data_IF_039090231353
#
_entry.id   IF_039090231353
#
_cell.length_a   1.000
_cell.length_b   1.000
_cell.length_c   1.000
_cell.angle_alpha   90.00
_cell.angle_beta   90.00
_cell.angle_gamma   90.00
#
_symmetry.space_group_name_H-M   'P 1'
#
loop_
_entity.id
_entity.type
_entity.pdbx_description
1 polymer ?
#
# COMPACT_ATOMS: atom_id res chain seq x y z
N UNK A 1 18.42 -7.86 -7.83
CA UNK A 1 18.98 -9.69 -6.91
C UNK A 1 18.06 -10.68 -6.52
N UNK A 2 17.41 -11.58 -7.64
CA UNK A 2 16.85 -12.78 -7.53
C UNK A 2 16.94 -13.35 -8.39
N UNK A 3 17.70 -14.62 -8.41
CA UNK A 3 17.79 -15.77 -9.55
C UNK A 3 18.23 -16.85 -8.63
N UNK A 4 18.24 -17.03 -7.59
CA UNK A 4 18.69 -17.93 -7.16
C UNK A 4 17.54 -18.61 -5.42
N UNK A 5 16.30 -18.88 -5.77
CA UNK A 5 15.66 -19.32 -4.48
C UNK A 5 14.58 -19.96 -5.25
N UNK A 6 15.28 -21.42 -5.73
CA UNK A 6 14.45 -22.62 -6.64
C UNK A 6 14.42 -23.59 -5.55
N UNK A 7 13.26 -24.04 -5.50
CA UNK A 7 12.70 -25.18 -4.85
C UNK A 7 11.41 -25.45 -4.49
N UNK A 8 10.47 -26.22 -3.96
CA UNK A 8 9.19 -26.82 -4.36
C UNK A 8 8.37 -25.97 -2.86
N UNK A 9 9.01 -25.35 -1.79
CA UNK A 9 8.94 -24.87 -1.27
C UNK A 9 8.27 -22.84 -1.16
N UNK A 10 9.25 -22.67 -1.96
CA UNK A 10 9.13 -21.08 -2.64
C UNK A 10 8.39 -21.10 -4.20
N UNK A 11 8.33 -22.01 -5.08
CA UNK A 11 7.70 -21.70 -6.55
C UNK A 11 5.86 -21.65 -5.89
N UNK A 12 5.60 -22.56 -4.95
CA UNK A 12 4.34 -22.59 -4.73
C UNK A 12 3.32 -21.89 -3.78
N UNK A 13 4.05 -20.88 -3.07
CA UNK A 13 3.78 -20.10 -2.18
C UNK A 13 4.20 -18.43 -1.89
N UNK A 14 5.00 -18.27 -3.36
CA UNK A 14 5.55 -16.79 -3.09
C UNK A 14 5.28 -16.64 -4.41
N UNK A 15 4.69 -15.00 -4.55
CA UNK A 15 4.38 -14.71 -6.36
C UNK A 15 4.79 -13.34 -6.00
N UNK A 16 5.58 -12.65 -6.79
CA UNK A 16 6.37 -11.65 -7.02
C UNK A 16 4.76 -11.06 -8.05
N UNK A 17 4.45 -9.39 -7.32
CA UNK A 17 3.89 -8.86 -7.99
C UNK A 17 4.51 -7.21 -8.22
N UNK A 18 3.85 -6.66 -9.47
CA UNK A 18 4.46 -5.73 -10.33
C UNK A 18 4.06 -4.37 -9.47
N UNK A 19 4.33 -3.33 -8.95
CA UNK A 19 3.62 -2.43 -8.88
C UNK A 19 4.57 -1.41 -10.03
N UNK A 20 3.31 -0.80 -10.19
CA UNK A 20 3.26 0.16 -11.50
C UNK A 20 3.35 1.25 -10.92
N UNK A 21 2.94 2.05 -10.33
CA UNK A 21 2.93 3.67 -9.44
C UNK A 21 2.62 3.68 -8.11
N UNK A 22 3.02 4.70 -7.97
CA UNK A 22 2.82 5.66 -6.43
C UNK A 22 1.95 5.13 -5.66
N UNK A 23 0.77 4.89 -6.34
CA UNK A 23 -0.39 4.54 -5.51
C UNK A 23 -0.30 2.99 -5.05
N UNK A 24 -0.08 2.45 -6.32
CA UNK A 24 -0.20 0.62 -5.82
C UNK A 24 1.21 0.30 -4.41
N UNK A 25 2.18 1.28 -4.91
CA UNK A 25 2.93 1.29 -3.66
C UNK A 25 3.06 1.76 -2.50
N UNK A 26 2.21 2.84 -2.26
CA UNK A 26 1.75 3.40 -0.94
C UNK A 26 0.78 2.62 -0.34
N UNK A 27 -0.01 1.44 -1.18
CA UNK A 27 -1.06 0.93 -1.21
C UNK A 27 -0.45 -0.69 -0.46
N UNK A 28 0.22 -1.01 -0.92
CA UNK A 28 1.14 -1.96 -0.75
C UNK A 28 1.97 -1.88 0.68
N UNK A 29 2.53 -0.85 1.16
CA UNK A 29 3.56 -0.32 2.17
C UNK A 29 2.78 -0.35 3.15
N UNK A 30 1.31 0.46 3.06
CA UNK A 30 0.01 0.55 4.11
C UNK A 30 -0.68 -1.04 4.20
N UNK A 31 -0.60 -1.99 3.49
CA UNK A 31 -0.97 -2.92 3.76
C UNK A 31 0.01 -4.24 4.61
N UNK A 32 1.42 -4.02 4.29
CA UNK A 32 2.28 -4.85 5.04
C UNK A 32 2.47 -4.02 6.21
N UNK A 33 1.94 -2.77 6.65
CA UNK A 33 2.37 -2.19 7.80
C UNK A 33 1.12 -2.47 8.94
N UNK A 34 -0.06 -2.43 7.89
CA UNK A 34 -1.34 -2.87 9.02
C UNK A 34 -1.27 -4.60 9.17
N UNK A 35 -0.45 -5.23 8.50
CA UNK A 35 -0.76 -7.03 8.52
C UNK A 35 -0.65 -7.28 10.31
N UNK A 36 0.16 -6.75 10.79
CA UNK A 36 -0.07 -7.34 12.21
C UNK A 36 -1.11 -6.92 12.88
N UNK A 37 -1.70 -5.96 12.56
CA UNK A 37 -2.54 -5.47 13.56
C UNK A 37 -4.36 -6.09 12.81
N UNK A 38 -3.83 -6.25 11.64
CA UNK A 38 -4.88 -7.34 10.77
C UNK A 38 -5.09 -8.75 11.23
N UNK A 39 -3.75 -9.43 11.33
CA UNK A 39 -3.70 -10.39 11.93
C UNK A 39 -4.14 -10.84 13.31
N UNK A 40 -4.50 -9.43 13.86
CA UNK A 40 -4.56 -9.62 15.55
C UNK A 40 -3.22 -9.87 16.36
N UNK A 41 -2.06 -9.76 16.15
CA UNK A 41 -0.83 -9.87 16.75
C UNK A 41 -0.58 -8.45 17.77
N UNK A 42 -1.30 -7.40 16.82
CA UNK A 42 -1.20 -6.07 17.90
C UNK A 42 -2.42 -5.03 17.55
N UNK A 43 -3.00 -4.52 18.33
CA UNK A 43 -4.46 -3.63 18.18
C UNK A 43 -3.87 -1.91 17.53
N UNK A 44 -2.65 -1.41 18.00
CA UNK A 44 -2.29 -0.44 17.01
C UNK A 44 -1.06 -0.60 16.59
N UNK A 45 -0.29 0.62 15.53
CA UNK A 45 0.57 0.87 14.89
C UNK A 45 1.74 0.81 16.32
N UNK A 46 1.73 1.54 16.75
CA UNK A 46 2.90 1.75 18.05
C UNK A 46 3.26 0.30 18.70
N UNK A 47 1.93 -0.68 18.51
CA UNK A 47 2.12 -2.15 19.51
C UNK A 47 3.01 -2.66 18.09
N UNK A 48 3.14 -2.84 16.91
CA UNK A 48 3.35 -3.04 15.72
C UNK A 48 4.81 -3.52 16.05
N UNK A 49 5.71 -4.30 16.66
CA UNK A 49 7.15 -3.89 16.44
C UNK A 49 7.85 -3.64 15.58
N UNK A 50 7.88 -4.69 14.54
CA UNK A 50 8.44 -5.21 13.49
C UNK A 50 7.94 -4.77 12.18
N UNK A 51 7.68 -3.40 12.20
CA UNK A 51 7.07 -2.82 11.09
C UNK A 51 7.87 -1.35 10.54
N UNK A 52 7.72 -0.95 9.55
CA UNK A 52 8.20 0.28 9.21
C UNK A 52 7.43 1.49 9.28
N UNK A 53 6.11 1.23 10.07
CA UNK A 53 5.25 2.22 10.89
C UNK A 53 5.95 2.78 11.78
N UNK A 54 6.23 1.47 12.75
CA UNK A 54 6.84 1.64 14.05
C UNK A 54 8.15 2.06 13.87
N UNK A 55 8.95 1.60 13.07
CA UNK A 55 10.65 2.53 13.16
C UNK A 55 9.78 3.81 12.68
N UNK A 56 9.41 4.12 11.70
CA UNK A 56 9.10 6.00 12.07
C UNK A 56 8.42 6.75 12.80
N UNK A 57 7.33 5.93 13.47
CA UNK A 57 6.90 6.51 14.68
C UNK A 57 7.99 6.67 15.96
N UNK A 58 9.17 5.69 15.98
CA UNK A 58 9.78 5.80 16.79
C UNK A 58 11.59 6.73 16.07
N UNK A 59 11.62 6.80 14.58
CA UNK A 59 12.61 8.35 14.14
C UNK A 59 12.00 9.92 15.06
N UNK A 60 10.57 9.80 14.90
CA UNK A 60 9.59 10.71 15.33
C UNK A 60 9.95 11.11 16.59
N UNK A 61 9.99 10.09 17.39
CA UNK A 61 9.79 10.31 19.17
C UNK A 61 11.12 10.20 19.44
N UNK A 62 12.20 10.19 18.50
CA UNK A 62 13.32 10.67 19.31
C UNK A 62 13.76 12.10 18.40
N UNK A 63 13.22 12.31 17.17
CA UNK A 63 13.53 13.67 16.29
C UNK A 63 12.24 14.17 15.32
N UNK A 64 11.45 15.06 16.54
CA UNK A 64 10.19 15.54 16.26
C UNK A 64 10.12 16.31 14.58
N UNK A 65 11.18 16.70 14.37
CA UNK A 65 11.61 17.15 13.37
C UNK A 65 11.83 16.05 11.81
N UNK A 66 11.57 14.85 12.18
CA UNK A 66 11.82 13.69 11.07
C UNK A 66 10.05 13.73 10.66
N UNK A 67 9.36 13.94 11.25
CA UNK A 67 7.96 13.79 10.86
C UNK A 67 7.51 14.61 9.26
N UNK A 68 8.23 15.78 9.18
CA UNK A 68 8.55 16.28 7.91
C UNK A 68 9.55 15.94 6.88
N UNK A 69 10.25 14.93 7.13
CA UNK A 69 10.77 14.40 6.00
C UNK A 69 9.87 13.94 4.95
N UNK A 70 10.50 13.90 4.26
CA UNK A 70 10.00 13.06 2.95
C UNK A 70 10.30 11.80 3.21
N UNK A 71 9.15 10.62 2.90
CA UNK A 71 9.06 9.40 2.21
C UNK A 71 10.19 9.06 2.44
N UNK A 72 11.31 7.98 2.92
CA UNK A 72 12.11 7.53 1.93
C UNK A 72 12.11 6.49 0.74
N UNK A 73 12.58 6.89 -0.74
CA UNK A 73 12.15 6.03 -1.55
C UNK A 73 12.51 4.46 -1.57
N UNK A 74 11.55 3.73 -2.11
CA UNK A 74 11.56 2.41 -2.07
C UNK A 74 13.08 1.80 -2.73
N UNK A 75 14.31 1.29 -2.05
CA UNK A 75 15.03 0.61 -2.91
C UNK A 75 14.60 -0.21 -3.52
N UNK A 76 15.02 0.01 -5.40
CA UNK A 76 14.95 -1.13 -6.03
C UNK A 76 14.06 -1.07 -7.18
N UNK A 77 12.75 0.24 -6.62
CA UNK A 77 11.87 0.90 -7.23
C UNK A 77 12.16 1.54 -8.29
N UNK A 78 12.84 1.56 -9.52
CA UNK A 78 13.10 2.52 -10.10
C UNK A 78 11.95 3.58 -10.74
N UNK A 79 12.07 4.88 -10.42
CA UNK A 79 11.00 5.85 -11.18
C UNK A 79 9.46 6.01 -10.50
N UNK A 80 9.65 5.21 -9.46
CA UNK A 80 8.85 5.66 -8.51
C UNK A 80 8.72 6.17 -7.29
N UNK A 81 9.22 7.59 -7.56
CA UNK A 81 9.62 8.19 -6.36
C UNK A 81 8.04 9.09 -5.30
N UNK A 82 8.06 8.43 -4.42
CA UNK A 82 7.57 8.86 -3.11
C UNK A 82 6.83 10.47 -3.39
N UNK A 83 5.55 10.40 -4.14
CA UNK A 83 4.55 11.55 -3.51
C UNK A 83 5.40 12.28 -2.79
N UNK A 84 5.13 13.47 -2.55
CA UNK A 84 5.64 14.58 -1.68
C UNK A 84 5.05 14.33 -0.63
N UNK A 85 5.39 13.59 0.52
CA UNK A 85 4.67 12.87 1.42
C UNK A 85 5.67 12.53 2.33
N UNK A 86 5.26 13.51 3.62
CA UNK A 86 6.02 13.67 4.80
C UNK A 86 5.66 12.20 5.58
N UNK A 87 6.75 11.55 6.85
CA UNK A 87 6.23 11.06 7.65
C UNK A 87 5.25 10.54 7.95
N UNK A 88 4.62 11.66 8.51
CA UNK A 88 3.66 12.16 9.45
C UNK A 88 2.14 11.64 8.63
N UNK A 89 2.75 12.25 7.45
CA UNK A 89 1.19 12.32 6.21
C UNK A 89 1.26 11.02 5.76
N UNK A 90 2.08 9.80 5.74
CA UNK A 90 2.20 8.42 5.27
C UNK A 90 1.50 7.92 6.83
N UNK A 91 1.97 7.87 8.09
CA UNK A 91 1.50 7.53 9.39
C UNK A 91 0.05 7.89 9.46
N UNK A 92 -0.76 9.23 9.26
CA UNK A 92 -1.92 9.94 9.23
C UNK A 92 -2.59 8.86 8.47
N UNK A 93 -1.85 8.41 7.03
CA UNK A 93 -3.06 7.58 5.56
C UNK A 93 -2.93 6.05 6.58
N UNK A 94 -1.72 5.52 6.52
CA UNK A 94 -1.70 4.61 7.32
C UNK A 94 -3.07 4.19 8.54
N UNK A 95 -2.95 4.86 9.68
CA UNK A 95 -3.52 4.78 10.87
C UNK A 95 -5.41 5.10 10.22
N UNK A 96 -5.23 5.94 9.06
CA UNK A 96 -6.73 6.40 8.81
C UNK A 96 -7.13 4.84 8.03
N UNK A 97 -6.21 4.30 7.32
CA UNK A 97 -6.83 3.18 6.86
C UNK A 97 -6.92 1.81 7.67
N UNK A 98 -6.44 1.73 8.47
CA UNK A 98 -6.52 1.33 9.92
C UNK A 98 -7.65 1.35 10.43
N UNK A 99 -8.24 2.30 10.96
CA UNK A 99 -9.57 2.66 11.36
C UNK A 99 -10.73 2.08 10.57
N UNK A 100 -10.26 2.41 9.32
CA UNK A 100 -11.48 2.00 7.93
C UNK A 100 -11.35 0.53 8.06
N UNK A 101 -10.47 -0.30 8.38
CA UNK A 101 -10.64 -1.96 8.20
C UNK A 101 -11.54 -2.30 9.57
N UNK A 102 -10.33 -2.02 10.44
CA UNK A 102 -11.55 -2.11 11.99
C UNK A 102 -12.99 -1.92 12.34
N UNK A 103 -13.69 -1.06 10.94
CA UNK A 103 -14.62 -0.28 11.18
C UNK A 103 -15.68 -1.67 10.08
N UNK A 104 -15.44 -2.65 9.66
CA UNK A 104 -15.56 -3.90 9.47
C UNK A 104 -16.76 -4.49 10.61
N UNK A 105 -16.16 -4.21 11.85
CA UNK A 105 -17.16 -4.63 12.61
C UNK A 105 -17.57 -3.26 13.08
N UNK A 106 -18.69 -3.07 13.08
CA UNK A 106 -19.80 -2.00 13.11
C UNK A 106 -19.44 -1.14 14.46
N UNK A 107 -19.05 0.32 13.62
CA UNK A 107 -18.15 1.68 14.41
C UNK A 107 -18.39 2.98 13.21
N UNK A 108 -18.57 3.94 13.80
CA UNK A 108 -18.18 5.41 13.31
C UNK A 108 -16.77 5.60 12.61
N UNK A 109 -16.48 5.59 12.08
CA UNK A 109 -14.69 5.91 11.47
C UNK A 109 -14.76 7.21 12.23
N UNK A 110 -13.98 7.65 13.33
CA UNK A 110 -13.44 8.71 13.94
C UNK A 110 -12.31 9.46 13.56
N UNK A 111 -13.09 10.49 13.23
CA UNK A 111 -11.63 11.69 12.83
C UNK A 111 -11.75 11.81 11.12
N UNK A 112 -10.72 12.88 10.75
CA UNK A 112 -11.36 13.30 9.07
C UNK A 112 -10.08 12.90 8.28
N UNK A 113 -10.69 12.49 6.90
CA UNK A 113 -9.74 11.88 6.18
C UNK A 113 -8.38 13.10 5.93
N UNK A 114 -7.23 12.42 5.91
CA UNK A 114 -5.65 12.64 6.01
C UNK A 114 -5.89 13.62 4.45
N UNK A 115 -5.63 14.95 4.51
CA UNK A 115 -5.09 15.60 3.21
C UNK A 115 -4.60 15.09 2.41
N UNK A 116 -3.55 14.34 2.50
CA UNK A 116 -2.47 13.56 1.86
C UNK A 116 -3.71 12.25 0.80
N UNK A 117 -4.79 12.07 1.26
CA UNK A 117 -5.22 11.00 0.21
C UNK A 117 -5.71 12.43 -1.35
N UNK A 118 -6.38 13.59 -1.04
CA UNK A 118 -6.63 14.53 -1.76
C UNK A 118 -5.42 14.66 -3.11
N UNK A 119 -4.50 14.66 -2.62
CA UNK A 119 -3.45 14.86 -3.33
C UNK A 119 -2.62 13.35 -4.20
N UNK A 120 -3.58 12.62 -3.60
CA UNK A 120 -3.19 11.35 -4.37
C UNK A 120 -4.65 10.99 -5.43
N UNK A 121 -5.09 11.79 -5.49
CA UNK A 121 -6.38 11.77 -6.53
C UNK A 121 -7.43 10.63 -6.04
N UNK A 122 -7.21 10.33 -4.73
CA UNK A 122 -8.08 9.04 -4.30
C UNK A 122 -9.29 9.73 -3.35
N UNK A 123 -10.95 9.42 -3.61
CA UNK A 123 -12.02 9.30 -2.54
C UNK A 123 -11.31 8.62 -1.29
N UNK A 124 -11.70 9.13 -0.13
CA UNK A 124 -11.27 8.13 1.25
C UNK A 124 -11.76 6.59 1.33
N UNK A 125 -13.50 6.37 0.65
CA UNK A 125 -13.87 5.18 0.49
C UNK A 125 -13.35 4.26 -0.78
N UNK A 126 -12.61 5.00 -1.62
CA UNK A 126 -11.74 3.41 -2.41
C UNK A 126 -10.66 3.33 -1.60
N UNK A 127 -9.68 4.31 -0.99
CA UNK A 127 -8.16 4.25 -0.81
C UNK A 127 -8.29 2.89 -0.54
N UNK A 128 -9.08 2.92 0.87
CA UNK A 128 -8.88 1.47 1.69
C UNK A 128 -9.23 0.19 1.29
N UNK A 129 -10.29 0.26 -0.28
CA UNK A 129 -10.55 -0.77 -0.83
C UNK A 129 -9.19 -1.13 -1.73
N UNK A 130 -8.30 -0.27 -1.87
CA UNK A 130 -6.95 -0.26 -3.35
C UNK A 130 -6.23 -1.23 -1.83
N UNK A 131 -6.02 -0.51 -0.51
CA UNK A 131 -5.08 -1.22 0.59
C UNK A 131 -5.39 -3.04 0.32
N UNK A 132 -7.13 -3.28 0.80
CA UNK A 132 -7.52 -4.33 0.46
C UNK A 132 -7.18 -5.48 -0.80
N UNK A 133 -7.06 -4.67 -1.42
CA UNK A 133 -7.09 -5.38 -2.77
C UNK A 133 -5.34 -6.10 -3.23
N UNK A 134 -5.01 -5.49 -2.42
CA UNK A 134 -3.06 -5.65 -2.58
C UNK A 134 -3.14 -7.76 -2.23
N UNK A 135 -4.19 -8.43 -1.47
CA UNK A 135 -4.31 -9.19 -1.21
C UNK A 135 -5.42 -10.05 -2.06
N UNK A 136 -5.79 -9.72 -3.33
CA UNK A 136 -7.13 -10.22 -3.59
C UNK A 136 -6.68 -10.64 -5.30
N UNK A 137 -6.85 -9.76 -6.23
CA UNK A 137 -6.89 -10.45 -7.43
C UNK A 137 -6.10 -9.71 -8.45
N UNK A 138 -4.93 -9.17 -7.90
CA UNK A 138 -3.50 -8.60 -8.68
C UNK A 138 -2.57 -9.99 -8.39
N UNK A 139 -2.57 -11.10 -9.95
CA UNK A 139 -1.56 -12.00 -9.41
C UNK A 139 -0.37 -11.80 -9.98
N UNK A 140 -0.07 -10.50 -11.05
CA UNK A 140 0.99 -10.31 -11.76
C UNK A 140 1.12 -8.85 -11.11
N UNK A 141 0.26 -7.44 -11.47
CA UNK A 141 0.59 -6.57 -11.04
C UNK A 141 -0.64 -5.68 -10.78
N UNK A 142 -0.56 -4.44 -9.69
CA UNK A 142 -1.15 -3.75 -9.35
C UNK A 142 -0.34 -1.85 -9.97
N UNK A 143 -2.09 -1.44 -10.30
CA UNK A 143 -1.52 0.17 -10.34
C UNK A 143 -3.07 0.55 -11.21
N UNK A 144 -3.18 1.83 -11.75
CA UNK A 144 -3.87 2.35 -12.54
C UNK A 144 -4.47 1.49 -13.92
N UNK A 145 -5.62 1.75 -14.54
CA UNK A 145 -6.16 0.84 -15.77
C UNK A 145 -4.95 0.63 -16.57
N UNK A 146 -4.78 2.42 -16.66
CA UNK A 146 -3.46 2.94 -18.01
C UNK A 146 -2.59 2.20 -18.00
N UNK A 147 -1.62 1.91 -16.51
CA UNK A 147 -0.61 1.42 -16.28
C UNK A 147 -0.56 0.10 -16.28
N UNK A 148 -1.84 -1.05 -16.02
CA UNK A 148 -2.40 -2.46 -16.22
C UNK A 148 -2.10 -2.40 -17.86
N UNK A 149 -2.53 -1.42 -18.51
CA UNK A 149 -2.89 -1.85 -20.48
C UNK A 149 -1.30 -1.45 -20.52
N UNK A 150 -0.56 -0.65 -20.30
CA UNK A 150 1.16 -0.73 -20.82
C UNK A 150 1.85 -1.86 -20.27
N UNK A 151 1.78 -2.09 -19.69
CA UNK A 151 2.10 -3.65 -18.83
C UNK A 151 1.58 -4.97 -19.50
N UNK A 152 0.22 -4.90 -20.12
CA UNK A 152 -0.16 -6.43 -20.57
C UNK A 152 0.60 -6.52 -22.27
N UNK A 153 0.51 -4.86 -22.55
CA UNK A 153 1.16 -4.56 -24.13
C UNK A 153 2.84 -4.93 -24.00
N UNK A 154 3.64 -4.29 -23.04
CA UNK A 154 5.02 -4.78 -23.06
C UNK A 154 5.28 -6.08 -22.58
N UNK A 155 4.22 -7.16 -22.10
CA UNK A 155 4.14 -8.45 -21.97
C UNK A 155 3.59 -9.59 -23.05
N UNK A 156 3.54 -8.46 -24.39
CA UNK A 156 2.90 -8.88 -25.79
C UNK A 156 1.17 -10.04 -24.94
N UNK A 157 0.47 -9.65 -24.51
CA UNK A 157 -0.97 -10.30 -23.86
C UNK A 157 -1.46 -8.84 -23.99
N UNK A 158 -2.92 -9.54 -24.54
CA UNK A 158 -4.26 -8.47 -24.54
C UNK A 158 -4.89 -8.55 -23.43
N UNK A 159 -4.57 -8.52 -22.25
CA UNK A 159 -5.17 -8.02 -21.17
C UNK A 159 -4.50 -8.89 -19.62
N UNK A 160 -4.36 -8.38 -18.77
CA UNK A 160 -4.18 -8.53 -17.49
C UNK A 160 -5.06 -8.62 -16.20
N UNK A 161 -5.10 -10.16 -15.40
CA UNK A 161 -6.27 -10.10 -14.56
C UNK A 161 -6.08 -9.15 -13.35
N UNK A 162 -7.07 -8.48 -13.16
CA UNK A 162 -7.04 -7.05 -12.49
C UNK A 162 -7.59 -5.65 -12.97
N UNK A 163 -7.41 -5.79 -14.37
CA UNK A 163 -7.90 -4.64 -15.40
C UNK A 163 -9.45 -4.57 -14.75
N UNK A 164 -10.23 -5.57 -14.65
CA UNK A 164 -11.50 -5.20 -14.33
C UNK A 164 -11.79 -5.01 -13.07
N UNK A 165 -10.67 -5.19 -11.74
CA UNK A 165 -10.67 -4.24 -10.73
C UNK A 165 -10.41 -2.92 -10.34
N UNK A 166 -9.31 -2.38 -11.34
CA UNK A 166 -8.68 -1.23 -11.97
C UNK A 166 -9.62 -0.56 -12.44
N UNK A 167 -10.72 -0.91 -13.15
CA UNK A 167 -11.66 -0.32 -14.08
C UNK A 167 -13.11 0.43 -13.26
N UNK A 168 -13.03 -0.47 -12.73
CA UNK A 168 -14.26 -0.77 -11.23
C UNK A 168 -13.96 0.61 -10.21
N UNK A 169 -12.60 0.44 -9.96
CA UNK A 169 -11.89 1.48 -8.72
C UNK A 169 -12.14 2.43 -9.57
N UNK A 170 -11.68 2.86 -10.92
CA UNK A 170 -11.65 4.09 -11.50
C UNK A 170 -12.86 5.03 -11.84
N UNK A 171 -14.19 4.09 -11.87
CA UNK A 171 -15.38 4.79 -12.23
C UNK A 171 -16.45 5.08 -11.39
N UNK A 172 -15.70 5.28 -10.24
CA UNK A 172 -16.33 5.94 -9.02
C UNK A 172 -15.93 7.17 -8.24
#
# INVERSE_FOLDING_TARGET
MENICKGRFWEGRFKAQSLLDDNATLAAMAYVNLNPVRAKICNTLEASAHTSARKRLTEIEQEPAAADRPLAPIAGIRGMCVLRMTQAEYLSLVDYTGRQIRADRRGTIQGPAPAALARLGYRPETWARQVLAVKSDFSRAMGAVECLIDKAAEMGQCWLRGIATARWLAAQ
#
